data_IF_338688229528
#
_entry.id   IF_338688229528
#
_cell.length_a   1.000
_cell.length_b   1.000
_cell.length_c   1.000
_cell.angle_alpha   90.00
_cell.angle_beta   90.00
_cell.angle_gamma   90.00
#
_symmetry.space_group_name_H-M   'P 1'
#
loop_
_entity.id
_entity.type
_entity.pdbx_description
1 polymer ?
#
# COMPACT_ATOMS: atom_id res chain seq x y z
N UNK A 1 -3.03 -14.52 -14.09
CA UNK A 1 -2.80 -12.88 -13.39
C UNK A 1 -2.58 -12.46 -14.94
N UNK A 2 -3.39 -11.04 -15.49
CA UNK A 2 -2.87 -10.36 -16.06
C UNK A 2 -1.83 -9.70 -16.08
N UNK A 3 -0.73 -9.41 -15.23
CA UNK A 3 0.63 -8.77 -14.98
C UNK A 3 1.49 -9.66 -15.30
N UNK A 4 1.59 -11.17 -15.03
CA UNK A 4 2.52 -12.43 -15.33
C UNK A 4 2.28 -12.95 -16.38
N UNK A 5 0.97 -12.55 -17.13
CA UNK A 5 0.36 -13.35 -18.40
C UNK A 5 1.62 -12.11 -19.73
N UNK A 6 1.50 -10.99 -19.11
CA UNK A 6 2.22 -9.51 -19.86
C UNK A 6 3.32 -9.86 -19.75
N UNK A 7 4.18 -9.95 -18.77
CA UNK A 7 5.36 -9.98 -18.49
C UNK A 7 5.92 -11.61 -19.16
N UNK A 8 5.48 -12.53 -18.83
CA UNK A 8 5.71 -13.60 -20.18
C UNK A 8 5.82 -13.44 -21.88
N UNK A 9 5.03 -12.98 -22.10
CA UNK A 9 4.85 -12.30 -23.69
C UNK A 9 6.00 -11.08 -23.53
N UNK A 10 6.21 -10.06 -22.58
CA UNK A 10 7.15 -9.38 -23.10
C UNK A 10 8.29 -9.39 -23.10
N UNK A 11 8.94 -10.75 -22.05
CA UNK A 11 10.22 -11.48 -22.19
C UNK A 11 10.80 -11.93 -23.71
N UNK A 12 9.47 -12.55 -24.23
CA UNK A 12 9.96 -13.21 -25.52
C UNK A 12 9.42 -11.93 -27.20
N UNK A 13 9.40 -10.48 -26.81
CA UNK A 13 9.53 -9.67 -27.66
C UNK A 13 10.37 -8.84 -27.82
N UNK A 14 11.10 -8.80 -28.66
CA UNK A 14 12.12 -7.75 -29.18
C UNK A 14 11.63 -6.48 -29.15
N UNK A 15 12.22 -5.12 -28.47
CA UNK A 15 11.78 -3.76 -28.22
C UNK A 15 12.22 -3.21 -27.27
N UNK A 16 12.00 -1.80 -27.59
CA UNK A 16 13.03 -0.72 -26.20
C UNK A 16 12.35 -0.76 -25.10
N UNK A 17 12.68 0.48 -24.51
CA UNK A 17 12.61 0.14 -22.88
C UNK A 17 10.85 0.67 -22.88
N UNK A 18 10.42 -0.40 -21.51
CA UNK A 18 9.05 -0.58 -20.87
C UNK A 18 8.58 0.07 -20.07
N UNK A 19 7.23 0.72 -19.51
CA UNK A 19 7.12 0.45 -17.57
C UNK A 19 5.50 0.07 -17.83
N UNK A 20 5.49 -1.02 -17.00
CA UNK A 20 4.19 -1.41 -16.54
C UNK A 20 3.78 -0.69 -15.30
N UNK A 21 2.72 -0.38 -15.28
CA UNK A 21 1.60 -0.30 -13.95
C UNK A 21 0.95 -1.08 -13.55
N UNK A 22 1.23 -1.63 -11.90
CA UNK A 22 0.60 -2.26 -11.69
C UNK A 22 -0.36 -1.75 -10.16
N UNK A 23 -1.32 -1.98 -10.02
CA UNK A 23 -2.77 -0.83 -9.06
C UNK A 23 -3.16 -2.33 -8.65
N UNK A 24 -3.25 -1.65 -7.42
CA UNK A 24 -4.41 -2.75 -6.61
C UNK A 24 -5.23 -1.98 -5.96
N UNK A 25 -6.25 -2.34 -5.68
CA UNK A 25 -7.48 -1.51 -5.23
C UNK A 25 -7.64 -1.87 -3.96
N UNK A 26 -6.97 -3.39 -3.26
CA UNK A 26 -7.19 -3.64 -1.98
C UNK A 26 -5.66 -2.62 -1.00
N UNK A 27 -5.45 -2.87 -0.05
CA UNK A 27 -6.81 -2.89 1.00
C UNK A 27 -7.89 -1.86 1.15
N UNK A 28 -8.18 -1.35 0.13
CA UNK A 28 -9.53 0.23 0.58
C UNK A 28 -10.76 -1.18 0.45
N UNK A 29 -11.44 -0.34 1.52
CA UNK A 29 -12.51 -1.02 2.04
C UNK A 29 -13.84 -0.97 0.11
N UNK A 30 -14.60 -2.20 0.78
CA UNK A 30 -14.54 -2.95 1.97
C UNK A 30 -13.65 -4.01 1.65
N UNK A 31 -13.68 -4.09 3.34
CA UNK A 31 -12.09 -5.01 3.89
C UNK A 31 -12.91 -6.33 3.58
N UNK A 32 -12.89 -7.39 2.16
CA UNK A 32 -13.46 -8.07 1.59
C UNK A 32 -12.40 -9.06 1.56
N UNK A 33 -11.52 -10.09 2.39
CA UNK A 33 -10.37 -10.65 2.64
C UNK A 33 -10.83 -11.93 2.41
N UNK A 34 -10.31 -12.78 1.64
CA UNK A 34 -9.97 -14.33 1.98
C UNK A 34 -9.71 -14.77 2.88
N UNK A 35 -10.49 -16.10 3.07
CA UNK A 35 -10.26 -16.67 4.67
C UNK A 35 -9.21 -16.80 4.95
N UNK A 36 -8.20 -17.47 4.53
CA UNK A 36 -7.09 -18.31 4.49
C UNK A 36 -6.09 -17.26 4.93
N UNK A 37 -5.91 -15.76 4.83
CA UNK A 37 -5.53 -14.30 5.22
C UNK A 37 -6.32 -14.16 6.29
N UNK A 38 -7.67 -13.97 6.26
CA UNK A 38 -8.59 -13.41 7.92
C UNK A 38 -7.88 -14.24 9.13
N UNK A 39 -7.52 -15.72 8.44
CA UNK A 39 -7.36 -16.59 9.92
C UNK A 39 -5.82 -16.68 10.29
N UNK A 40 -5.06 -15.84 9.57
CA UNK A 40 -3.55 -15.54 10.31
C UNK A 40 -3.79 -14.82 11.17
N UNK A 41 -4.94 -13.44 11.03
CA UNK A 41 -4.76 -12.53 12.57
C UNK A 41 -6.05 -13.05 13.30
N UNK A 42 -6.41 -14.17 13.79
CA UNK A 42 -7.28 -14.44 15.25
C UNK A 42 -7.71 -13.31 16.20
N UNK A 43 -8.97 -13.20 15.81
CA UNK A 43 -9.45 -11.87 16.97
C UNK A 43 -9.37 -12.34 18.37
N UNK A 44 -9.20 -13.04 19.03
CA UNK A 44 -8.66 -13.00 20.40
C UNK A 44 -7.55 -12.44 20.56
N UNK A 45 -6.49 -12.83 19.80
CA UNK A 45 -5.08 -12.28 19.89
C UNK A 45 -5.09 -10.83 19.19
N UNK A 46 -5.82 -10.09 18.60
CA UNK A 46 -5.70 -8.91 17.73
C UNK A 46 -6.00 -7.60 19.02
N UNK A 47 -5.13 -6.56 18.94
CA UNK A 47 -5.14 -5.56 19.87
C UNK A 47 -6.44 -4.58 18.95
N UNK A 48 -6.61 -3.39 20.16
CA UNK A 48 -7.77 -2.30 19.44
C UNK A 48 -6.44 -1.60 18.44
N UNK A 49 -6.78 -0.82 17.92
CA UNK A 49 -6.05 0.14 16.99
C UNK A 49 -5.48 0.61 17.90
N UNK A 50 -4.08 0.98 17.52
CA UNK A 50 -2.81 2.09 18.04
C UNK A 50 -3.80 3.36 18.59
N UNK A 51 -3.22 4.11 19.92
CA UNK A 51 -3.92 4.74 20.48
C UNK A 51 -5.03 5.00 19.92
N UNK A 52 -6.25 3.80 19.94
CA UNK A 52 -7.66 4.11 19.75
C UNK A 52 -8.22 4.70 21.17
N UNK A 53 -8.85 6.22 20.48
CA UNK A 53 -9.38 7.29 21.49
C UNK A 53 -11.08 7.01 21.44
N UNK A 54 -11.78 6.90 22.11
CA UNK A 54 -13.18 6.67 23.03
C UNK A 54 -14.02 7.69 21.53
N UNK A 55 -15.33 7.45 21.48
CA UNK A 55 -15.96 8.73 21.05
C UNK A 55 -15.91 9.99 22.26
N UNK A 56 -15.64 11.21 21.51
CA UNK A 56 -15.66 12.75 21.85
C UNK A 56 -14.25 12.91 22.56
N UNK A 57 -13.04 12.20 22.05
CA UNK A 57 -11.69 12.62 22.53
C UNK A 57 -11.18 13.56 21.42
N UNK A 58 -10.85 14.70 22.28
CA UNK A 58 -10.35 16.15 21.38
C UNK A 58 -9.45 15.47 20.70
N UNK A 59 -9.61 15.76 19.19
CA UNK A 59 -8.86 15.94 18.18
C UNK A 59 -8.72 17.50 17.47
N UNK A 60 -7.90 17.54 16.76
CA UNK A 60 -7.36 18.81 15.70
C UNK A 60 -8.50 19.42 15.30
N UNK A 61 -9.29 20.97 14.96
CA UNK A 61 -10.45 20.71 14.56
C UNK A 61 -10.41 20.28 13.08
N UNK A 62 -9.57 20.08 12.20
CA UNK A 62 -10.01 19.91 11.14
C UNK A 62 -10.11 18.40 11.44
N UNK A 63 -9.29 17.85 11.67
CA UNK A 63 -9.97 15.92 12.08
C UNK A 63 -11.45 16.28 12.92
N UNK A 64 -11.45 16.76 13.48
CA UNK A 64 -12.84 16.60 14.22
C UNK A 64 -13.93 16.97 13.00
N UNK A 65 -13.83 17.87 12.52
CA UNK A 65 -14.86 18.17 11.47
C UNK A 65 -14.64 17.15 9.85
N UNK A 66 -13.93 16.57 9.78
CA UNK A 66 -13.72 15.33 8.76
C UNK A 66 -14.63 14.07 9.63
N UNK A 67 -14.34 13.51 10.78
CA UNK A 67 -14.92 12.68 11.78
C UNK A 67 -16.53 12.88 12.04
N UNK A 68 -17.04 14.59 12.08
CA UNK A 68 -18.31 14.73 12.39
C UNK A 68 -18.95 14.47 10.92
N UNK A 69 -18.37 14.51 9.72
CA UNK A 69 -18.95 14.57 8.68
C UNK A 69 -19.11 12.95 8.24
N UNK A 70 -18.31 12.25 8.64
CA UNK A 70 -18.17 11.01 8.33
C UNK A 70 -17.54 10.37 9.33
N UNK A 71 -18.43 9.75 10.51
CA UNK A 71 -18.47 8.87 11.71
C UNK A 71 -18.13 7.63 11.66
N UNK A 72 -16.97 7.14 10.41
CA UNK A 72 -16.79 5.80 10.40
C UNK A 72 -16.47 5.00 11.39
N UNK A 73 -16.00 5.16 12.51
CA UNK A 73 -16.24 4.59 14.10
C UNK A 73 -17.75 4.08 14.44
N UNK A 74 -18.65 5.50 14.07
CA UNK A 74 -19.94 5.11 14.37
C UNK A 74 -20.70 3.84 13.68
N UNK A 75 -20.06 3.51 12.82
CA UNK A 75 -20.40 2.00 12.13
C UNK A 75 -20.11 0.74 12.75
N UNK A 76 -19.12 0.43 13.97
CA UNK A 76 -18.98 -0.38 14.58
C UNK A 76 -19.67 -0.76 15.97
N UNK A 77 -20.34 -1.52 15.83
CA UNK A 77 -21.47 -2.19 16.89
C UNK A 77 -20.46 -2.35 18.11
N UNK A 78 -19.36 -2.68 18.57
CA UNK A 78 -18.51 -3.27 19.28
C UNK A 78 -17.11 -2.42 19.17
N UNK A 79 -16.08 -3.11 20.28
CA UNK A 79 -14.35 -3.20 19.78
C UNK A 79 -14.21 -4.77 19.37
N UNK A 80 -15.34 -5.75 18.98
CA UNK A 80 -15.06 -7.14 18.52
C UNK A 80 -15.14 -6.72 17.09
N UNK A 81 -16.14 -6.04 16.46
CA UNK A 81 -16.30 -5.32 15.07
C UNK A 81 -15.03 -4.62 14.57
N UNK A 82 -14.40 -3.44 15.70
CA UNK A 82 -13.37 -3.02 15.07
C UNK A 82 -11.90 -3.83 14.95
N UNK A 83 -11.68 -5.19 15.61
CA UNK A 83 -10.79 -5.92 15.84
C UNK A 83 -10.86 -6.75 14.29
N UNK A 84 -12.58 -7.23 14.22
CA UNK A 84 -12.65 -7.89 13.12
C UNK A 84 -12.09 -6.85 11.71
N UNK A 85 -12.75 -5.35 12.06
CA UNK A 85 -12.27 -4.38 10.36
C UNK A 85 -10.44 -4.55 10.28
N UNK A 86 -9.90 -4.44 11.59
CA UNK A 86 -8.50 -4.04 11.63
C UNK A 86 -7.75 -5.25 11.48
N UNK A 87 -8.54 -6.69 11.51
CA UNK A 87 -7.72 -7.84 11.15
C UNK A 87 -8.06 -8.17 9.51
N UNK A 88 -9.52 -7.49 9.15
CA UNK A 88 -9.52 -7.53 7.79
C UNK A 88 -8.73 -6.84 6.86
N UNK A 89 -8.37 -5.83 7.81
CA UNK A 89 -7.34 -4.93 6.59
C UNK A 89 -5.88 -5.48 7.19
N UNK A 90 -5.37 -6.42 7.59
CA UNK A 90 -3.84 -6.97 8.04
C UNK A 90 -3.91 -8.01 6.95
N UNK A 91 -5.63 -8.77 6.81
CA UNK A 91 -5.18 -9.82 5.72
C UNK A 91 -5.41 -9.56 4.84
N UNK A 92 -5.55 -8.58 4.28
CA UNK A 92 -6.07 -7.82 2.74
C UNK A 92 -4.35 -7.53 2.33
N UNK A 93 -3.52 -7.01 3.33
CA UNK A 93 -2.48 -6.44 3.21
C UNK A 93 -1.76 -7.84 3.08
N UNK A 94 -1.70 -9.11 3.52
CA UNK A 94 -0.73 -10.21 3.41
C UNK A 94 -1.77 -10.83 2.01
N UNK A 95 -2.77 -10.56 1.63
CA UNK A 95 -3.18 -11.13 0.37
C UNK A 95 -2.21 -10.23 -0.63
N UNK A 96 -2.23 -9.05 -0.05
CA UNK A 96 -1.48 -8.11 -1.53
C UNK A 96 0.10 -8.56 -1.63
N UNK A 97 0.42 -8.61 -0.47
CA UNK A 97 2.14 -9.41 -0.49
C UNK A 97 2.31 -10.22 -1.23
N UNK A 98 1.49 -11.11 -0.69
CA UNK A 98 1.55 -12.22 -1.72
C UNK A 98 1.37 -12.41 -3.50
N UNK A 99 -0.11 -11.13 -3.66
CA UNK A 99 0.39 -11.07 -5.12
C UNK A 99 1.37 -10.39 -5.53
N UNK A 100 2.13 -9.35 -4.98
CA UNK A 100 3.26 -8.48 -5.11
C UNK A 100 4.05 -10.27 -5.20
N UNK A 101 4.71 -10.86 -4.17
CA UNK A 101 5.31 -11.76 -4.11
C UNK A 101 5.36 -12.17 -5.80
N UNK A 102 4.23 -12.89 -6.77
CA UNK A 102 3.59 -13.80 -7.19
C UNK A 102 3.88 -13.29 -8.63
N UNK A 103 3.86 -11.91 -8.78
CA UNK A 103 4.59 -10.65 -9.60
C UNK A 103 6.20 -10.73 -9.78
N UNK A 104 6.47 -10.69 -8.62
CA UNK A 104 8.27 -10.76 -9.06
C UNK A 104 9.20 -11.90 -9.17
N UNK A 105 8.18 -12.81 -8.86
CA UNK A 105 9.00 -14.48 -9.29
C UNK A 105 8.55 -14.69 -10.77
N UNK A 106 7.56 -13.83 -10.80
CA UNK A 106 6.88 -13.97 -12.61
C UNK A 106 7.93 -13.32 -13.19
N UNK A 107 8.79 -12.05 -12.90
CA UNK A 107 9.66 -11.26 -13.37
C UNK A 107 11.12 -11.74 -13.70
N UNK A 108 11.67 -12.79 -12.05
CA UNK A 108 12.80 -13.50 -12.30
C UNK A 108 12.54 -14.28 -13.08
N UNK A 109 11.54 -15.22 -13.05
CA UNK A 109 11.44 -16.33 -14.15
C UNK A 109 11.27 -16.10 -15.54
N UNK A 110 10.69 -14.86 -15.91
CA UNK A 110 11.23 -14.78 -17.10
C UNK A 110 12.06 -13.75 -17.60
N UNK A 111 13.10 -13.88 -16.95
CA UNK A 111 15.07 -13.48 -17.14
C UNK A 111 14.59 -11.69 -17.10
N UNK A 112 13.41 -10.92 -16.92
CA UNK A 112 13.67 -9.45 -17.04
C UNK A 112 13.77 -8.96 -15.66
N UNK A 113 14.25 -9.21 -14.48
CA UNK A 113 14.41 -8.61 -13.48
C UNK A 113 15.83 -8.14 -13.73
N UNK A 114 16.95 -8.93 -14.06
CA UNK A 114 18.58 -8.35 -14.15
C UNK A 114 18.36 -7.14 -14.78
N UNK A 115 17.34 -6.50 -16.28
CA UNK A 115 16.69 -5.51 -16.60
C UNK A 115 15.98 -4.73 -15.92
N UNK A 116 14.82 -4.86 -14.95
CA UNK A 116 13.95 -4.54 -14.26
C UNK A 116 14.29 -3.91 -13.06
N UNK A 117 13.78 -2.08 -13.07
CA UNK A 117 13.81 -1.61 -12.03
C UNK A 117 12.32 -1.53 -11.72
N UNK A 118 12.10 -1.97 -10.34
CA UNK A 118 10.90 -2.47 -9.75
C UNK A 118 10.44 -0.99 -8.82
N UNK A 119 9.39 -0.15 -8.58
CA UNK A 119 9.17 0.77 -7.59
C UNK A 119 7.67 0.74 -7.13
N UNK A 120 7.57 0.55 -5.84
CA UNK A 120 6.54 0.08 -5.06
C UNK A 120 6.51 1.50 -3.91
N UNK A 121 5.32 1.53 -3.88
CA UNK A 121 4.49 2.96 -3.12
C UNK A 121 2.96 2.72 -3.18
N UNK A 122 2.25 3.31 -2.35
CA UNK A 122 1.12 3.06 -2.14
C UNK A 122 0.49 5.42 -2.42
N UNK A 123 -0.44 5.41 -2.82
CA UNK A 123 -1.45 6.71 -3.08
C UNK A 123 -1.28 7.30 -1.47
N UNK A 124 -1.91 6.57 -0.60
CA UNK A 124 -2.14 7.38 0.68
C UNK A 124 -1.74 5.95 1.98
N UNK A 125 -1.93 6.34 2.68
CA UNK A 125 -2.25 5.14 4.12
C UNK A 125 -4.03 4.70 4.70
N UNK A 126 -3.72 4.13 5.62
CA UNK A 126 -5.54 4.04 6.48
C UNK A 126 -5.12 4.06 7.72
N UNK A 127 -5.89 4.84 8.19
CA UNK A 127 -5.44 4.70 10.09
C UNK A 127 -6.78 3.62 10.23
N UNK A 128 -6.97 3.25 10.01
CA UNK A 128 -7.31 1.01 10.67
C UNK A 128 -8.26 1.61 11.66
N UNK A 129 -8.58 2.41 12.54
CA UNK A 129 -9.05 2.78 13.51
C UNK A 129 -7.72 3.39 14.61
N UNK A 130 -6.96 4.07 13.79
CA UNK A 130 -5.95 4.55 15.04
C UNK A 130 -6.71 5.63 15.39
N UNK A 131 -6.42 6.09 16.66
CA UNK A 131 -7.35 7.42 17.27
C UNK A 131 -8.82 7.56 16.95
N UNK A 132 -9.53 5.70 16.79
CA UNK A 132 -11.14 5.78 16.56
C UNK A 132 -11.21 6.97 15.05
N UNK A 133 -9.89 6.56 13.83
CA UNK A 133 -10.28 7.26 12.56
C UNK A 133 -10.17 6.14 11.88
N UNK A 134 -10.98 5.95 11.09
CA UNK A 134 -10.82 5.11 9.81
C UNK A 134 -10.67 5.82 8.43
N UNK A 135 -9.94 5.29 7.08
CA UNK A 135 -9.90 5.54 5.84
C UNK A 135 -8.49 6.33 6.30
N UNK A 136 -8.85 7.41 5.08
CA UNK A 136 -7.96 8.52 5.27
C UNK A 136 -8.41 10.27 5.83
N UNK A 137 -8.27 11.44 4.89
CA UNK A 137 -8.56 12.38 4.92
C UNK A 137 -8.18 13.77 6.68
N UNK A 138 -7.01 12.77 6.71
CA UNK A 138 -6.33 13.62 7.90
C UNK A 138 -4.77 13.50 7.91
N UNK A 139 -3.72 14.34 8.29
CA UNK A 139 -2.34 14.52 8.41
C UNK A 139 -1.42 13.60 9.37
N UNK A 140 -2.64 12.54 9.85
CA UNK A 140 -1.39 11.52 10.69
C UNK A 140 -0.83 10.55 9.90
N UNK A 141 0.52 10.08 10.57
CA UNK A 141 1.41 9.42 9.56
C UNK A 141 0.67 7.98 9.56
N UNK A 142 -0.31 7.43 9.85
CA UNK A 142 -1.35 6.68 9.58
C UNK A 142 -1.64 6.54 8.21
N UNK A 143 -2.13 7.81 7.69
CA UNK A 143 -2.70 8.62 6.46
C UNK A 143 -2.11 8.79 5.78
N UNK A 144 -0.82 9.48 5.88
CA UNK A 144 0.12 10.63 5.10
C UNK A 144 0.78 10.07 4.68
N UNK A 145 1.79 9.05 5.59
CA UNK A 145 3.00 8.31 5.46
C UNK A 145 2.55 7.24 4.58
N UNK A 146 3.38 7.03 3.25
CA UNK A 146 3.35 5.67 2.22
C UNK A 146 5.06 5.27 2.40
N UNK A 147 5.13 4.03 1.85
CA UNK A 147 6.59 3.52 1.40
C UNK A 147 6.66 3.92 -0.08
N UNK A 148 8.14 3.79 0.17
CA UNK A 148 8.34 4.23 -1.32
C UNK A 148 10.14 3.35 -1.21
N UNK A 149 9.51 2.30 -2.55
CA UNK A 149 10.81 1.43 -2.36
C UNK A 149 11.35 1.27 -3.80
N UNK A 150 12.98 0.89 -4.22
CA UNK A 150 13.01 0.93 -5.42
C UNK A 150 13.86 -0.34 -4.75
N UNK A 151 14.16 -1.14 -6.17
CA UNK A 151 14.94 -2.14 -6.54
C UNK A 151 14.93 -2.29 -7.82
N UNK A 152 16.67 -3.09 -8.30
CA UNK A 152 16.63 -3.77 -9.45
C UNK A 152 17.94 -3.21 -9.71
N UNK A 153 18.28 -2.53 -11.28
CA UNK A 153 19.85 -2.63 -11.78
C UNK A 153 20.01 -1.23 -11.23
N UNK A 154 21.35 -0.70 -10.85
CA UNK A 154 22.40 0.19 -10.37
C UNK A 154 21.49 1.07 -9.13
N UNK A 155 20.65 0.77 -8.73
CA UNK A 155 20.37 0.50 -7.12
C UNK A 155 20.92 -0.05 -5.93
N UNK A 156 21.13 1.20 -5.01
CA UNK A 156 21.97 0.25 -4.37
C UNK A 156 21.41 -0.60 -2.86
N UNK A 157 22.11 -2.02 -2.66
CA UNK A 157 21.08 -3.03 -2.23
C UNK A 157 21.04 -2.39 -0.19
N UNK A 158 20.57 -2.94 0.43
CA UNK A 158 19.82 -2.90 1.40
C UNK A 158 20.45 -1.06 2.43
N UNK A 159 20.31 -0.24 1.30
CA UNK A 159 20.32 0.97 1.53
C UNK A 159 19.16 2.05 1.82
N UNK A 160 18.80 2.71 3.00
CA UNK A 160 18.32 3.09 3.78
C UNK A 160 18.27 5.29 3.24
N UNK A 161 17.87 5.55 2.19
CA UNK A 161 17.56 7.13 1.79
C UNK A 161 17.03 8.16 3.46
N UNK A 162 17.41 8.50 4.12
CA UNK A 162 17.40 9.47 4.87
C UNK A 162 16.24 10.85 4.67
N UNK A 163 16.49 11.34 2.98
CA UNK A 163 16.39 12.38 2.47
C UNK A 163 14.78 12.25 2.17
N UNK A 164 14.02 13.58 3.16
CA UNK A 164 12.48 13.48 2.52
C UNK A 164 12.20 13.47 1.22
N UNK A 165 11.29 12.49 1.04
CA UNK A 165 10.79 12.58 -0.59
C UNK A 165 9.30 12.07 -0.54
N UNK A 166 8.51 12.38 -1.77
CA UNK A 166 7.08 12.62 -1.79
C UNK A 166 6.63 11.90 -2.77
N UNK A 167 5.09 11.18 -3.16
CA UNK A 167 5.27 10.83 -4.42
C UNK A 167 4.83 11.31 -5.56
N UNK A 168 5.33 12.85 -5.64
CA UNK A 168 5.49 13.63 -6.75
C UNK A 168 7.14 13.19 -7.36
N UNK A 169 7.86 12.72 -6.36
CA UNK A 169 9.31 12.10 -7.19
C UNK A 169 9.03 10.78 -7.51
N UNK A 170 8.17 10.27 -7.47
CA UNK A 170 7.76 8.88 -8.52
C UNK A 170 7.54 9.41 -9.78
N UNK A 171 7.16 10.49 -10.47
CA UNK A 171 6.89 10.59 -11.98
C UNK A 171 8.65 10.92 -12.47
N UNK A 172 9.49 11.97 -11.47
CA UNK A 172 11.07 12.11 -12.32
C UNK A 172 11.70 11.15 -12.13
N UNK A 173 11.71 9.82 -11.10
CA UNK A 173 12.05 8.83 -10.90
C UNK A 173 12.18 7.60 -11.84
N UNK A 174 10.41 7.52 -12.62
CA UNK A 174 9.91 6.78 -13.76
C UNK A 174 10.77 6.93 -14.96
N UNK A 175 10.83 8.64 -14.94
CA UNK A 175 11.50 9.28 -16.29
C UNK A 175 13.11 9.00 -16.26
N UNK A 176 13.69 9.08 -15.28
CA UNK A 176 14.70 8.76 -15.21
C UNK A 176 14.97 7.39 -15.22
N UNK A 177 14.26 6.45 -15.12
CA UNK A 177 14.49 4.83 -15.35
C UNK A 177 14.54 4.79 -16.68
N UNK A 178 13.37 5.14 -17.46
CA UNK A 178 13.31 5.18 -18.83
C UNK A 178 14.37 5.89 -19.77
N UNK A 179 15.49 6.69 -19.19
CA UNK A 179 16.16 7.55 -19.86
C UNK A 179 15.26 8.35 -20.68
N UNK A 180 14.32 8.54 -19.95
CA UNK A 180 13.71 9.95 -20.86
C UNK A 180 14.52 11.05 -20.08
N UNK A 181 14.75 11.91 -21.12
CA UNK A 181 15.53 13.35 -20.86
C UNK A 181 14.19 14.67 -20.14
N UNK A 182 14.56 14.99 -19.41
CA UNK A 182 14.18 15.69 -18.40
C UNK A 182 13.81 17.04 -19.01
N UNK A 183 12.66 17.38 -19.39
CA UNK A 183 11.91 18.96 -20.06
C UNK A 183 12.71 19.95 -19.13
N UNK A 184 13.99 20.28 -20.16
CA UNK A 184 14.31 21.96 -19.20
C UNK A 184 13.36 22.67 -18.95
#
# INVERSE_FOLDING_TARGET
NRTSEWLKERAGMEGGPWALYVGFAAPHPPFIVPREYLDRYPLDKMPMPKAYAKPGTPHHPWVKAQDDFIAQDGFFKDDEERRLAFASYLGLLSFIDAQIGFILDTLEESGLASETRVLYTSDHGDASGARGLWGKFNFYEESAKVPMILSGPDVPKGHVCETPVTLVDCHATILDGLGVARAA
#
